data_IF_396168430065
#
_entry.id   IF_396168430065
#
_cell.length_a   1.000
_cell.length_b   1.000
_cell.length_c   1.000
_cell.angle_alpha   90.00
_cell.angle_beta   90.00
_cell.angle_gamma   90.00
#
_symmetry.space_group_name_H-M   'P 1'
#
loop_
_entity.id
_entity.type
_entity.pdbx_description
1 polymer ?
#
# COMPACT_ATOMS: atom_id res chain seq x y z
N UNK A 1 -49.90 -8.84 -22.70
CA UNK A 1 -49.47 -7.95 -22.69
C UNK A 1 -48.74 -8.23 -20.76
N UNK A 2 -49.33 -9.20 -20.35
CA UNK A 2 -48.62 -9.03 -18.94
C UNK A 2 -47.01 -10.12 -18.87
N UNK A 3 -46.79 -10.60 -19.60
CA UNK A 3 -45.33 -11.73 -19.33
C UNK A 3 -44.04 -10.48 -19.99
N UNK A 4 -44.44 -9.71 -20.56
CA UNK A 4 -43.09 -8.46 -21.05
C UNK A 4 -43.23 -7.74 -20.07
N UNK A 5 -43.84 -7.41 -19.08
CA UNK A 5 -43.31 -6.96 -17.55
C UNK A 5 -42.69 -7.04 -17.04
N UNK A 6 -43.11 -8.82 -16.37
CA UNK A 6 -41.77 -9.10 -15.70
C UNK A 6 -40.41 -9.64 -16.20
N UNK A 7 -40.24 -9.66 -16.98
CA UNK A 7 -38.63 -9.65 -17.76
C UNK A 7 -38.19 -8.35 -17.54
N UNK A 8 -38.54 -7.19 -17.93
CA UNK A 8 -38.20 -5.99 -17.83
C UNK A 8 -37.91 -5.56 -16.07
N UNK A 9 -38.69 -5.91 -15.07
CA UNK A 9 -38.44 -5.42 -14.05
C UNK A 9 -37.09 -6.72 -13.05
N UNK A 10 -37.65 -7.83 -13.93
CA UNK A 10 -36.23 -8.88 -13.72
C UNK A 10 -34.47 -8.32 -13.88
N UNK A 11 -35.02 -8.03 -15.41
CA UNK A 11 -33.89 -7.22 -15.43
C UNK A 11 -33.28 -6.24 -14.93
N UNK A 12 -33.92 -5.24 -14.59
CA UNK A 12 -33.44 -4.48 -13.14
C UNK A 12 -33.40 -4.24 -12.35
N UNK A 13 -33.55 -5.56 -11.73
CA UNK A 13 -32.89 -5.88 -10.43
C UNK A 13 -31.82 -6.69 -10.76
N UNK A 14 -31.19 -7.32 -11.92
CA UNK A 14 -30.25 -8.30 -12.40
C UNK A 14 -29.39 -6.62 -12.55
N UNK A 15 -29.35 -5.48 -13.21
CA UNK A 15 -28.68 -4.47 -13.42
C UNK A 15 -28.48 -3.96 -11.92
N UNK A 16 -29.22 -3.97 -11.27
CA UNK A 16 -29.09 -3.21 -9.64
C UNK A 16 -28.35 -3.88 -9.05
N UNK A 17 -28.63 -5.63 -8.56
CA UNK A 17 -27.62 -6.16 -7.67
C UNK A 17 -26.00 -6.19 -8.45
N UNK A 18 -25.86 -6.37 -9.96
CA UNK A 18 -24.63 -6.29 -10.51
C UNK A 18 -23.69 -4.87 -10.04
N UNK A 19 -25.08 -3.74 -10.00
CA UNK A 19 -24.46 -2.77 -9.75
C UNK A 19 -23.81 -2.58 -7.83
N UNK A 20 -24.87 -3.13 -7.17
CA UNK A 20 -24.73 -2.92 -6.00
C UNK A 20 -23.23 -4.22 -5.84
N UNK A 21 -22.85 -4.75 -6.29
CA UNK A 21 -21.95 -6.35 -5.96
C UNK A 21 -20.65 -5.81 -6.89
N UNK A 22 -20.89 -4.61 -7.51
CA UNK A 22 -19.37 -4.17 -7.95
C UNK A 22 -19.09 -2.73 -6.84
N UNK A 23 -20.25 -2.45 -6.40
CA UNK A 23 -19.65 -1.18 -5.15
C UNK A 23 -19.17 -2.08 -3.96
N UNK A 24 -19.63 -3.10 -3.13
CA UNK A 24 -19.46 -3.82 -2.48
C UNK A 24 -18.15 -4.50 -2.48
N UNK A 25 -17.63 -5.34 -3.84
CA UNK A 25 -16.55 -5.72 -3.97
C UNK A 25 -15.62 -4.51 -3.84
N UNK A 26 -15.39 -3.17 -4.25
CA UNK A 26 -14.62 -2.05 -4.38
C UNK A 26 -14.37 -1.60 -2.53
N UNK A 27 -15.16 -1.90 -1.87
CA UNK A 27 -15.93 -1.55 -0.21
C UNK A 27 -14.54 -2.94 0.06
N UNK A 28 -14.85 -4.11 0.29
CA UNK A 28 -14.49 -5.12 0.77
C UNK A 28 -12.65 -4.76 0.40
N UNK A 29 -12.61 -5.00 -0.67
CA UNK A 29 -10.96 -4.63 -1.52
C UNK A 29 -9.90 -3.77 -0.50
N UNK A 30 -10.72 -2.19 -0.49
CA UNK A 30 -10.52 -1.43 0.15
C UNK A 30 -10.55 -1.33 2.06
N UNK A 31 -11.00 -2.56 2.55
CA UNK A 31 -10.80 -2.65 3.77
C UNK A 31 -9.98 -4.02 3.98
N UNK A 32 -9.57 -4.78 3.18
CA UNK A 32 -8.40 -5.86 3.66
C UNK A 32 -7.27 -5.28 4.30
N UNK A 33 -6.66 -4.48 3.67
CA UNK A 33 -5.57 -4.00 4.14
C UNK A 33 -5.67 -3.78 5.54
N UNK A 34 -7.21 -3.11 6.40
CA UNK A 34 -7.23 -3.16 7.28
C UNK A 34 -7.51 -4.62 8.35
N UNK A 35 -8.45 -4.89 8.05
CA UNK A 35 -8.69 -6.25 8.19
C UNK A 35 -7.75 -7.28 8.41
N UNK A 36 -6.75 -7.73 7.69
CA UNK A 36 -5.31 -8.89 7.34
C UNK A 36 -3.92 -8.02 7.01
N UNK A 37 -3.90 -6.67 6.94
CA UNK A 37 -2.80 -6.17 6.64
C UNK A 37 -1.87 -5.96 8.32
N UNK A 38 -0.67 -5.65 8.29
CA UNK A 38 0.16 -5.66 9.61
C UNK A 38 0.73 -4.26 8.83
N UNK A 39 -0.01 -3.49 10.46
CA UNK A 39 0.58 -2.14 10.83
C UNK A 39 2.66 -2.17 10.84
N UNK A 40 3.15 -1.21 10.47
CA UNK A 40 4.41 -1.47 10.15
C UNK A 40 4.75 0.62 10.28
N UNK A 41 5.08 0.65 11.37
CA UNK A 41 5.56 2.40 12.05
C UNK A 41 6.89 2.42 11.41
N UNK A 42 7.20 3.47 10.76
CA UNK A 42 8.26 3.85 10.38
C UNK A 42 9.09 5.19 10.51
N UNK A 43 10.49 5.74 10.56
CA UNK A 43 10.59 6.79 11.03
C UNK A 43 10.86 7.37 9.99
N UNK A 44 10.29 9.04 10.45
CA UNK A 44 10.27 9.97 9.10
C UNK A 44 11.94 10.75 9.19
N UNK A 45 12.28 10.63 7.91
CA UNK A 45 13.61 11.75 8.19
C UNK A 45 13.03 13.32 8.04
N UNK A 46 13.47 14.55 8.93
CA UNK A 46 12.76 15.93 9.22
C UNK A 46 13.52 16.57 7.63
N UNK A 47 12.81 17.09 7.11
CA UNK A 47 13.09 17.50 5.89
C UNK A 47 11.74 19.07 5.76
N UNK A 48 13.12 19.79 5.57
CA UNK A 48 12.44 21.52 5.57
C UNK A 48 11.36 21.56 4.57
N UNK A 49 10.26 22.06 4.56
CA UNK A 49 8.97 21.92 3.71
C UNK A 49 8.80 23.49 2.59
N UNK A 50 9.96 23.93 3.16
CA UNK A 50 9.69 25.29 2.53
C UNK A 50 10.28 25.29 0.91
N UNK A 51 9.37 26.17 0.13
CA UNK A 51 10.01 26.10 -0.96
C UNK A 51 9.76 27.24 -1.91
N UNK A 52 10.48 28.58 -2.09
CA UNK A 52 10.39 29.96 -2.39
C UNK A 52 9.15 30.11 -3.66
N UNK A 53 8.74 29.12 -4.47
CA UNK A 53 8.07 29.47 -5.42
C UNK A 53 6.81 28.76 -5.46
N UNK A 54 6.83 27.66 -4.67
CA UNK A 54 5.99 26.60 -4.52
C UNK A 54 4.92 26.59 -3.28
N UNK A 55 5.57 27.42 -2.26
CA UNK A 55 4.85 27.50 -0.89
C UNK A 55 4.91 26.31 0.11
N UNK A 56 4.49 25.97 0.84
CA UNK A 56 4.96 24.86 1.88
C UNK A 56 4.41 23.51 1.24
N UNK A 57 5.74 22.38 0.80
CA UNK A 57 5.08 21.29 0.76
C UNK A 57 6.54 20.24 1.53
N UNK A 58 5.99 19.17 1.65
CA UNK A 58 6.50 18.60 2.63
C UNK A 58 6.41 16.86 1.99
N UNK A 59 7.90 16.79 1.42
CA UNK A 59 8.61 15.63 1.06
C UNK A 59 8.75 14.57 1.80
N UNK A 60 7.72 13.39 2.16
CA UNK A 60 8.17 12.53 3.78
C UNK A 60 9.09 11.64 3.40
N UNK A 61 10.44 11.78 3.59
CA UNK A 61 11.31 10.70 3.73
C UNK A 61 11.38 9.87 4.57
N UNK A 62 11.96 8.69 4.71
CA UNK A 62 12.18 7.76 5.63
C UNK A 62 13.45 7.30 5.87
N UNK A 63 13.88 6.80 7.00
CA UNK A 63 15.37 6.38 7.59
C UNK A 63 15.28 5.28 6.80
N UNK A 64 14.31 4.60 6.13
CA UNK A 64 15.07 3.16 5.92
C UNK A 64 14.78 3.25 4.15
N UNK A 65 14.74 4.80 3.31
CA UNK A 65 15.17 5.40 2.21
C UNK A 65 16.46 5.61 1.91
N UNK A 66 17.55 5.49 2.47
CA UNK A 66 18.62 5.83 2.40
C UNK A 66 19.37 4.36 3.21
N UNK A 67 20.54 3.83 2.36
CA UNK A 67 21.15 2.69 3.06
C UNK A 67 22.08 3.08 2.76
N UNK A 68 23.43 3.27 3.85
CA UNK A 68 24.79 4.21 3.72
C UNK A 68 25.93 2.78 3.28
N UNK A 69 25.56 1.23 4.08
CA UNK A 69 26.55 0.23 3.83
C UNK A 69 25.80 -0.57 3.65
N UNK A 70 25.40 -1.06 2.20
CA UNK A 70 25.06 -2.26 1.43
C UNK A 70 26.83 -2.67 1.05
N UNK A 71 27.06 -4.05 1.54
CA UNK A 71 28.26 -5.00 1.35
C UNK A 71 27.53 -5.20 -0.14
N UNK A 72 26.26 -5.11 -0.30
CA UNK A 72 25.65 -5.45 -2.07
C UNK A 72 25.82 -4.78 -2.90
N UNK A 73 26.52 -5.17 -4.25
CA UNK A 73 27.04 -5.02 -5.08
C UNK A 73 25.58 -4.55 -6.07
N UNK A 74 25.04 -3.24 -6.10
CA UNK A 74 23.57 -2.74 -6.63
C UNK A 74 23.75 -2.38 -7.50
N UNK A 75 23.34 -2.40 -8.81
CA UNK A 75 23.37 -1.11 -9.96
C UNK A 75 22.01 -0.77 -9.72
N UNK A 76 22.00 0.73 -10.53
CA UNK A 76 20.59 1.40 -10.90
C UNK A 76 19.85 0.41 -11.91
N UNK A 77 18.43 0.22 -10.89
CA UNK A 77 17.38 -0.57 -11.75
C UNK A 77 17.27 -2.01 -11.29
N UNK A 78 18.03 -2.32 -9.85
CA UNK A 78 18.03 -3.25 -9.40
C UNK A 78 17.07 -3.29 -8.85
N UNK A 79 16.22 -4.49 -8.36
CA UNK A 79 15.05 -4.86 -7.23
C UNK A 79 15.64 -5.46 -6.00
N UNK A 80 15.58 -4.54 -5.18
CA UNK A 80 16.13 -5.12 -3.44
C UNK A 80 15.33 -5.20 -2.87
N UNK A 81 15.41 -6.14 -1.61
CA UNK A 81 13.80 -6.51 -0.51
C UNK A 81 15.04 -6.45 0.44
N UNK A 82 14.55 -5.66 1.30
CA UNK A 82 14.60 -4.77 2.85
C UNK A 82 14.11 -5.26 3.97
N UNK A 83 14.55 -5.77 5.17
CA UNK A 83 14.01 -7.17 5.85
C UNK A 83 14.13 -6.29 7.10
N UNK A 84 13.06 -5.60 7.59
CA UNK A 84 12.73 -4.92 8.69
C UNK A 84 12.52 -5.37 10.37
N UNK A 85 13.45 -5.27 11.76
CA UNK A 85 12.65 -5.43 12.92
C UNK A 85 12.16 -4.36 13.67
N UNK A 86 11.65 -4.62 14.49
CA UNK A 86 10.94 -3.69 15.33
C UNK A 86 11.83 -2.88 16.43
N UNK A 87 12.27 -2.38 17.18
CA UNK A 87 12.91 -1.49 17.85
C UNK A 87 11.46 -1.94 19.18
N UNK A 88 12.53 -1.25 19.85
CA UNK A 88 12.08 -1.13 21.73
C UNK A 88 11.01 -0.25 21.91
N UNK A 89 11.04 0.41 20.75
CA UNK A 89 9.56 1.48 20.95
C UNK A 89 8.65 1.26 19.68
N UNK A 90 8.61 0.01 18.82
CA UNK A 90 7.76 -0.82 17.87
C UNK A 90 7.91 0.14 16.79
N UNK A 91 9.18 0.93 16.37
CA UNK A 91 9.27 1.36 15.07
C UNK A 91 10.09 0.35 14.29
N UNK A 92 9.51 0.40 13.00
CA UNK A 92 10.56 -0.56 12.20
C UNK A 92 11.18 0.06 11.84
N UNK A 93 12.51 -0.50 11.73
CA UNK A 93 14.35 -0.01 11.74
C UNK A 93 14.68 -0.92 10.58
N UNK A 94 15.75 -0.60 9.38
CA UNK A 94 16.60 -1.17 8.67
C UNK A 94 17.30 -2.68 9.40
N UNK A 95 16.87 -3.82 8.58
CA UNK A 95 17.87 -5.35 9.62
C UNK A 95 18.78 -5.64 8.45
N UNK A 96 18.52 -5.86 6.98
CA UNK A 96 19.06 -6.21 6.65
C UNK A 96 18.70 -6.19 4.80
N UNK A 97 19.36 -6.47 3.87
CA UNK A 97 19.43 -6.21 2.36
C UNK A 97 19.44 -7.70 1.61
N UNK A 98 18.58 -7.89 0.31
CA UNK A 98 18.77 -8.80 -0.12
C UNK A 98 18.45 -8.84 -1.53
N UNK A 99 18.91 -9.50 -2.24
CA UNK A 99 18.56 -9.47 -4.01
C UNK A 99 17.59 -10.31 -4.02
N UNK A 100 17.61 -11.60 -3.34
CA UNK A 100 16.48 -12.31 -3.49
C UNK A 100 15.27 -12.44 -2.16
N UNK A 101 14.22 -12.44 -2.58
CA UNK A 101 12.96 -12.08 -2.18
C UNK A 101 12.92 -13.26 -1.20
N UNK A 102 12.54 -12.67 0.34
CA UNK A 102 12.74 -13.39 1.38
C UNK A 102 11.80 -14.33 1.16
N UNK A 103 12.11 -15.71 1.62
CA UNK A 103 10.90 -16.92 1.44
C UNK A 103 9.60 -16.79 2.41
N UNK A 104 10.13 -16.01 3.57
CA UNK A 104 9.21 -15.73 4.48
C UNK A 104 9.39 -14.19 5.01
N UNK A 105 8.42 -13.21 5.42
CA UNK A 105 8.75 -12.05 5.51
C UNK A 105 7.77 -11.94 6.77
N UNK A 106 7.66 -11.15 7.92
CA UNK A 106 6.68 -11.12 8.57
C UNK A 106 6.18 -8.78 8.41
#
# INVERSE_FOLDING_TARGET
MKKRKNNETKRLYITLAIVLGILAIFILYSAVPYMFGKEIILQTKPIDPFHPLLGQYMNVGYEISEIENSDLDVTQGDMVYISLKKDSEGISRFESISKNKPASGD
#
